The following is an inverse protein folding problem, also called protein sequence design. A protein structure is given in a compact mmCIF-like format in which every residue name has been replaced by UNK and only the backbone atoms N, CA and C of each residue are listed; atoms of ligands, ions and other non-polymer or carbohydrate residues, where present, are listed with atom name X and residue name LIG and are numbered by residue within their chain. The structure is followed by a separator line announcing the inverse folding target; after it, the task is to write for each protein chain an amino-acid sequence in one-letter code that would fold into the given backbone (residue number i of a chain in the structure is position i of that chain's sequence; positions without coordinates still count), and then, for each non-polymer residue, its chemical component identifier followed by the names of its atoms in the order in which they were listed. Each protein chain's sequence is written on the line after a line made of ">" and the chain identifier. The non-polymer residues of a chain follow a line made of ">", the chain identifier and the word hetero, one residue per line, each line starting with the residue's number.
data_IF_850396012326
#
_entry.id   IF_850396012326
#
_cell.length_a   1.000
_cell.length_b   1.000
_cell.length_c   1.000
_cell.angle_alpha   90.00
_cell.angle_beta   90.00
_cell.angle_gamma   90.00
#
_symmetry.space_group_name_H-M   'P 1'
#
loop_
_entity.id
_entity.type
_entity.pdbx_description
1 polymer ?
#
# COMPACT_ATOMS: atom_id res chain seq x y z
N UNK A 1 0.24 -15.55 24.50
CA UNK A 1 0.84 -14.61 23.99
C UNK A 1 0.64 -12.94 24.66
N UNK A 2 1.57 -12.13 25.25
CA UNK A 2 1.12 -11.28 26.06
C UNK A 2 1.08 -10.16 24.91
N UNK A 3 0.73 -8.58 25.24
CA UNK A 3 1.03 -7.90 24.38
C UNK A 3 2.65 -7.67 24.33
N UNK A 4 3.44 -7.74 25.40
CA UNK A 4 4.73 -7.12 25.44
C UNK A 4 5.37 -8.16 24.37
N UNK A 5 5.14 -9.70 24.30
CA UNK A 5 5.84 -11.03 23.17
C UNK A 5 5.27 -10.16 21.53
N UNK A 6 4.09 -10.05 21.87
CA UNK A 6 3.72 -9.75 20.12
C UNK A 6 4.32 -8.16 19.74
N UNK A 7 4.85 -6.95 20.42
CA UNK A 7 5.60 -6.07 20.34
C UNK A 7 6.78 -6.65 20.05
N UNK A 8 7.29 -7.50 20.46
CA UNK A 8 8.56 -8.08 20.66
C UNK A 8 8.98 -8.85 19.02
N UNK A 9 7.78 -9.85 18.81
CA UNK A 9 7.75 -10.21 17.73
C UNK A 9 7.44 -8.97 16.39
N UNK A 10 7.18 -8.24 16.40
CA UNK A 10 6.77 -7.37 15.28
C UNK A 10 8.38 -6.74 15.13
N UNK A 11 9.06 -6.31 15.90
CA UNK A 11 10.35 -5.55 16.39
C UNK A 11 11.08 -6.71 15.43
N UNK A 12 10.89 -7.77 15.80
CA UNK A 12 12.05 -9.23 15.42
C UNK A 12 11.48 -9.22 13.81
N UNK A 13 10.11 -9.14 13.64
CA UNK A 13 9.95 -9.56 12.08
C UNK A 13 9.81 -8.21 10.87
N UNK A 14 10.54 -6.67 11.97
CA UNK A 14 10.49 -5.81 11.00
C UNK A 14 12.01 -5.36 10.79
N UNK A 15 13.01 -6.21 11.63
CA UNK A 15 14.48 -6.06 11.45
C UNK A 15 14.59 -7.04 10.20
N UNK A 16 14.24 -8.48 10.40
CA UNK A 16 13.94 -9.23 9.24
C UNK A 16 13.56 -8.78 7.93
N UNK A 17 12.56 -8.06 8.00
CA UNK A 17 12.20 -6.91 6.64
C UNK A 17 13.21 -6.54 6.61
N UNK A 18 13.58 -5.42 6.86
CA UNK A 18 14.98 -4.45 6.39
C UNK A 18 15.93 -5.33 5.93
N UNK A 19 16.71 -6.14 6.96
CA UNK A 19 17.76 -7.22 6.24
C UNK A 19 17.73 -7.98 4.85
N UNK A 20 16.20 -8.40 4.89
CA UNK A 20 15.63 -9.06 3.46
C UNK A 20 16.29 -8.08 2.50
N UNK A 21 15.16 -7.16 3.10
CA UNK A 21 15.26 -5.80 1.50
C UNK A 21 16.24 -5.45 0.98
N UNK A 22 17.30 -5.59 2.44
CA UNK A 22 19.10 -5.13 1.63
C UNK A 22 19.29 -5.82 0.95
N UNK A 23 19.34 -7.47 1.40
CA UNK A 23 19.81 -9.05 0.69
C UNK A 23 19.20 -8.64 -0.98
N UNK A 24 18.07 -8.31 -1.22
CA UNK A 24 17.47 -8.13 -1.83
C UNK A 24 18.30 -7.08 -3.51
N UNK A 25 18.27 -6.11 -2.45
CA UNK A 25 18.85 -4.89 -3.08
C UNK A 25 20.78 -4.86 -3.24
N UNK A 26 21.27 -5.61 -2.66
CA UNK A 26 22.53 -6.09 -2.63
C UNK A 26 22.80 -7.31 -4.08
N UNK A 27 21.32 -8.24 -4.06
CA UNK A 27 21.76 -9.29 -5.33
C UNK A 27 20.70 -8.51 -6.56
N UNK A 28 20.41 -7.25 -6.46
CA UNK A 28 19.97 -6.95 -8.01
C UNK A 28 20.94 -5.84 -8.50
N UNK A 29 21.69 -5.54 -6.89
CA UNK A 29 23.13 -4.98 -7.78
C UNK A 29 23.93 -5.91 -8.33
N UNK A 30 24.58 -6.80 -7.90
CA UNK A 30 25.41 -8.35 -8.15
C UNK A 30 24.57 -8.75 -9.49
N UNK A 31 23.43 -8.44 -10.18
CA UNK A 31 22.83 -9.23 -11.44
C UNK A 31 23.08 -8.16 -12.58
N UNK A 32 23.08 -6.68 -12.09
CA UNK A 32 23.42 -5.65 -12.79
C UNK A 32 24.57 -5.05 -13.70
N UNK A 33 25.79 -5.92 -12.82
CA UNK A 33 27.23 -6.09 -12.96
C UNK A 33 27.65 -7.24 -13.65
N UNK A 34 27.10 -8.34 -13.57
CA UNK A 34 27.15 -9.94 -13.87
C UNK A 34 28.45 -10.47 -12.88
N UNK A 35 27.77 -10.32 -11.22
CA UNK A 35 28.31 -10.71 -10.51
C UNK A 35 27.65 -12.02 -9.91
N UNK A 36 27.99 -12.95 -9.51
CA UNK A 36 27.23 -14.12 -8.88
C UNK A 36 26.40 -13.35 -7.94
N UNK A 37 24.90 -13.91 -8.38
CA UNK A 37 23.65 -13.48 -7.37
C UNK A 37 22.97 -14.72 -7.22
N UNK A 38 21.73 -14.68 -6.38
CA UNK A 38 20.72 -15.60 -6.40
C UNK A 38 19.38 -14.64 -6.18
N UNK A 39 18.95 -13.88 -7.30
CA UNK A 39 18.04 -12.80 -7.34
C UNK A 39 16.58 -13.80 -6.95
N UNK A 40 16.61 -14.83 -7.49
CA UNK A 40 15.19 -16.07 -6.71
C UNK A 40 15.30 -16.26 -4.99
N UNK A 41 16.06 -16.49 -4.68
CA UNK A 41 15.62 -16.57 -3.28
C UNK A 41 16.01 -15.26 -2.63
N UNK A 42 16.69 -14.62 -2.92
CA UNK A 42 16.58 -12.94 -1.83
C UNK A 42 14.96 -13.04 -2.33
N UNK A 43 14.18 -12.49 -3.66
CA UNK A 43 12.91 -12.33 -3.68
C UNK A 43 11.98 -12.99 -2.77
N UNK A 44 12.15 -14.40 -2.58
CA UNK A 44 11.70 -15.23 -1.91
C UNK A 44 11.33 -15.33 -0.15
N UNK A 45 12.91 -14.52 -0.20
CA UNK A 45 13.37 -14.72 1.28
C UNK A 45 12.30 -12.93 1.62
N UNK A 46 12.52 -12.07 0.64
CA UNK A 46 11.62 -10.96 1.46
C UNK A 46 10.27 -11.06 1.25
N UNK A 47 9.77 -11.45 0.52
CA UNK A 47 8.52 -11.99 0.51
C UNK A 47 8.03 -13.21 1.68
N UNK A 48 8.88 -13.17 1.85
CA UNK A 48 8.53 -14.13 3.36
C UNK A 48 8.46 -13.09 4.78
N UNK A 49 9.52 -12.83 5.06
CA UNK A 49 9.49 -11.58 5.72
C UNK A 49 8.64 -10.35 5.63
N UNK A 50 7.67 -9.81 4.65
CA UNK A 50 6.88 -9.50 4.40
C UNK A 50 5.53 -10.10 5.46
N UNK A 51 5.28 -10.93 4.47
CA UNK A 51 4.05 -11.75 4.96
C UNK A 51 4.47 -12.20 6.58
N UNK A 52 5.62 -12.47 7.35
CA UNK A 52 5.85 -12.44 8.59
C UNK A 52 5.71 -10.83 9.71
N UNK A 53 5.96 -9.96 8.66
CA UNK A 53 5.81 -8.74 9.21
C UNK A 53 4.51 -8.34 9.05
N UNK A 54 4.08 -8.48 8.45
CA UNK A 54 2.09 -8.24 8.23
C UNK A 54 1.27 -9.12 9.29
N UNK A 55 1.53 -10.52 9.34
CA UNK A 55 1.20 -11.31 10.88
C UNK A 55 1.02 -10.68 12.32
N UNK A 56 2.61 -10.26 12.24
CA UNK A 56 2.92 -9.64 13.29
C UNK A 56 2.46 -8.20 14.04
N UNK A 57 2.51 -7.67 12.59
CA UNK A 57 1.51 -6.65 12.90
C UNK A 57 -0.09 -6.39 13.44
N UNK A 58 -0.72 -7.50 12.55
CA UNK A 58 -2.33 -8.24 12.66
C UNK A 58 -2.09 -8.46 14.13
N UNK A 59 -1.31 -9.56 14.75
CA UNK A 59 -1.51 -10.00 15.97
C UNK A 59 -1.46 -8.69 17.05
N UNK A 60 -0.45 -7.50 16.99
CA UNK A 60 -0.31 -6.81 17.78
C UNK A 60 -1.83 -5.87 17.74
N UNK A 61 -2.23 -5.66 16.83
CA UNK A 61 -3.64 -5.06 16.97
C UNK A 61 -4.55 -5.58 17.20
N UNK A 62 -4.81 -6.95 17.19
CA UNK A 62 -5.88 -8.16 18.30
C UNK A 62 -5.39 -7.87 19.49
N UNK A 63 -4.65 -7.30 19.72
CA UNK A 63 -4.37 -6.89 21.51
C UNK A 63 -4.64 -5.81 21.90
N UNK A 64 -5.09 -5.01 20.60
CA UNK A 64 -5.44 -3.60 21.29
C UNK A 64 -6.76 -3.86 21.63
N UNK A 65 -7.50 -3.31 22.95
CA UNK A 65 -8.60 -2.98 23.23
C UNK A 65 -9.60 -2.47 22.25
N UNK A 66 -10.49 -3.16 21.82
CA UNK A 66 -11.50 -2.95 20.71
C UNK A 66 -11.76 -1.56 21.22
N UNK A 67 -11.97 0.16 20.72
CA UNK A 67 -11.98 1.00 20.85
C UNK A 67 -13.84 0.89 21.18
N UNK A 68 -14.69 1.34 22.55
CA UNK A 68 -16.02 1.18 22.77
C UNK A 68 -16.75 2.07 21.40
N UNK A 69 -17.33 0.20 20.52
CA UNK A 69 -18.40 0.79 20.08
C UNK A 69 -19.43 2.41 20.10
N UNK A 70 -19.26 3.47 20.07
CA UNK A 70 -19.64 4.43 19.65
C UNK A 70 -21.05 4.25 19.23
N UNK A 71 -22.12 4.21 19.27
CA UNK A 71 -23.40 3.74 18.59
C UNK A 71 -23.36 4.31 17.51
N UNK A 72 -23.57 4.25 16.39
CA UNK A 72 -24.03 4.76 15.41
C UNK A 72 -24.98 6.04 15.48
N UNK A 73 -24.09 7.51 15.97
CA UNK A 73 -25.32 8.49 16.08
C UNK A 73 -26.03 8.71 15.12
N UNK A 74 -27.41 9.48 14.81
CA UNK A 74 -28.43 9.20 14.15
C UNK A 74 -27.84 9.73 12.90
N UNK A 75 -28.28 9.40 11.60
CA UNK A 75 -27.57 10.16 10.54
C UNK A 75 -28.37 11.47 10.58
N UNK A 76 -27.53 12.74 11.09
CA UNK A 76 -27.99 14.17 10.75
C UNK A 76 -28.49 14.53 9.79
N UNK A 77 -29.44 15.08 9.32
CA UNK A 77 -30.13 15.19 7.92
C UNK A 77 -29.45 16.71 7.42
N UNK A 78 -28.05 16.49 6.61
CA UNK A 78 -27.70 17.57 6.24
C UNK A 78 -28.95 18.48 5.52
N UNK A 79 -29.22 19.40 6.00
CA UNK A 79 -29.82 20.34 5.54
C UNK A 79 -29.16 21.27 4.45
N UNK A 80 -29.71 21.31 3.40
CA UNK A 80 -29.30 21.57 1.71
C UNK A 80 -28.61 23.28 2.07
N UNK A 81 -27.31 23.33 1.09
CA UNK A 81 -27.23 24.76 0.94
C UNK A 81 -27.74 25.26 -0.19
N UNK A 82 -28.21 26.35 -0.88
CA UNK A 82 -28.56 27.14 -2.37
C UNK A 82 -27.66 27.26 -3.03
N UNK A 83 -27.63 27.10 -4.17
CA UNK A 83 -26.81 27.17 -5.85
C UNK A 83 -25.71 28.51 -5.42
N UNK A 84 -24.30 28.08 -5.26
CA UNK A 84 -23.43 29.27 -5.60
C UNK A 84 -22.59 28.95 -6.39
N UNK A 85 -22.57 29.68 -7.35
CA UNK A 85 -22.71 30.18 -9.10
C UNK A 85 -21.15 29.38 -9.52
N UNK A 86 -20.68 29.05 -10.91
CA UNK A 86 -20.03 28.52 -10.98
C UNK A 86 -18.49 29.28 -11.45
N UNK A 87 -17.23 28.53 -10.86
CA UNK A 87 -16.14 29.05 -11.14
C UNK A 87 -15.64 27.85 -12.07
N UNK A 88 -14.49 28.22 -12.99
CA UNK A 88 -14.19 27.20 -13.90
C UNK A 88 -13.70 25.39 -13.44
N UNK A 89 -13.84 24.90 -14.27
CA UNK A 89 -13.00 23.08 -14.67
C UNK A 89 -11.77 23.56 -14.66
N UNK A 90 -10.85 23.37 -13.80
CA UNK A 90 -9.85 23.07 -13.69
C UNK A 90 -9.15 21.92 -13.90
N UNK A 91 -9.17 21.25 -15.29
CA UNK A 91 -8.85 19.97 -15.58
C UNK A 91 -7.30 19.60 -15.14
N UNK A 92 -7.49 18.91 -13.94
CA UNK A 92 -6.02 18.29 -13.53
C UNK A 92 -6.00 16.93 -13.85
N UNK A 93 -4.80 16.87 -14.45
CA UNK A 93 -3.99 16.14 -14.83
C UNK A 93 -4.19 14.25 -15.02
N UNK A 94 -4.64 14.57 -13.99
CA UNK A 94 -5.28 12.92 -13.30
C UNK A 94 -6.73 12.82 -14.30
N UNK A 95 -7.66 14.23 -14.50
CA UNK A 95 -8.58 13.35 -15.58
C UNK A 95 -8.26 13.14 -17.12
N UNK A 96 -7.57 13.49 -17.37
CA UNK A 96 -6.87 13.25 -18.74
C UNK A 96 -6.49 11.78 -18.71
N UNK A 97 -5.46 11.16 -17.56
CA UNK A 97 -5.20 9.85 -17.65
C UNK A 97 -6.11 8.48 -17.76
N UNK A 98 -7.20 9.52 -16.82
CA UNK A 98 -8.69 8.07 -16.53
C UNK A 98 -9.61 8.35 -18.15
N UNK A 99 -9.60 9.47 -19.00
CA UNK A 99 -10.42 9.27 -20.06
C UNK A 99 -9.47 8.41 -21.20
N UNK A 100 -7.71 8.83 -21.08
CA UNK A 100 -7.06 8.33 -22.26
C UNK A 100 -7.34 6.31 -21.61
N UNK A 101 -7.60 5.87 -20.55
CA UNK A 101 -7.81 4.69 -20.13
C UNK A 101 -9.06 3.83 -20.59
N UNK A 102 -9.84 5.07 -20.19
CA UNK A 102 -11.34 4.75 -20.76
C UNK A 102 -11.61 4.89 -22.62
N UNK A 103 -11.01 5.46 -23.20
CA UNK A 103 -10.97 5.78 -24.80
C UNK A 103 -10.08 4.22 -25.00
N UNK A 104 -8.88 3.78 -24.94
CA UNK A 104 -8.52 2.53 -24.44
C UNK A 104 -9.03 1.54 -25.22
N UNK A 105 -10.72 1.32 -23.36
CA UNK A 105 -11.08 -0.02 -23.84
C UNK A 105 -12.75 0.28 -24.51
N UNK A 106 -12.72 1.76 -25.07
CA UNK A 106 -13.60 1.95 -26.08
C UNK A 106 -13.00 1.54 -27.54
N UNK A 107 -11.99 1.35 -27.61
CA UNK A 107 -10.90 1.09 -28.94
C UNK A 107 -11.21 2.36 -29.41
N UNK A 108 -11.33 3.37 -29.04
CA UNK A 108 -11.04 4.70 -29.87
C UNK A 108 -10.12 5.32 -29.54
N UNK A 109 -8.86 4.43 -29.59
CA UNK A 109 -7.14 5.22 -29.20
C UNK A 109 -6.42 5.14 -30.79
N UNK A 110 -6.86 6.36 -31.04
CA UNK A 110 -5.25 7.08 -32.25
C UNK A 110 -4.08 7.30 -31.67
N UNK A 111 -3.30 6.82 -31.95
CA UNK A 111 -1.96 7.14 -31.80
C UNK A 111 -1.76 8.24 -32.34
N UNK A 112 -1.49 9.26 -31.22
CA UNK A 112 -0.74 10.71 -31.75
C UNK A 112 1.16 10.45 -32.79
N UNK A 113 0.59 11.02 -34.25
CA UNK A 113 1.49 11.21 -35.01
C UNK A 113 2.48 12.07 -34.87
#
# INVERSE_FOLDING_TARGET
>A
MTREERFADLKAATSQLAAARRSLADQQFNARHGVAHNLMFATSHEHVAYHRWLRAHEALAATEPKPPVVAPKAPITASAPAPQAAAPKVETTFDRGREAVAAYYRGEFEPLR
#
